data_IF_060020943863
#
_entry.id   IF_060020943863
#
_cell.length_a   1.000
_cell.length_b   1.000
_cell.length_c   1.000
_cell.angle_alpha   90.00
_cell.angle_beta   90.00
_cell.angle_gamma   90.00
#
_symmetry.space_group_name_H-M   'P 1'
#
loop_
_entity.id
_entity.type
_entity.pdbx_description
1 polymer ?
#
# COMPACT_ATOMS: atom_id res chain seq x y z
N UNK A 1 -36.19 -1.65 13.03
CA UNK A 1 -35.10 -1.13 12.58
C UNK A 1 -34.66 -0.47 13.75
N UNK A 2 -33.77 -1.55 14.73
CA UNK A 2 -33.44 -0.59 15.75
C UNK A 2 -31.70 0.39 15.51
N UNK A 3 -31.60 1.12 15.90
CA UNK A 3 -30.70 2.16 15.87
C UNK A 3 -29.35 1.48 16.42
N UNK A 4 -29.33 0.59 16.53
CA UNK A 4 -27.96 0.07 17.58
C UNK A 4 -27.77 -1.14 16.50
N UNK A 5 -28.64 -1.70 15.37
CA UNK A 5 -28.21 -2.49 14.61
C UNK A 5 -27.67 -2.00 13.50
N UNK A 6 -28.58 -0.77 12.98
CA UNK A 6 -27.91 0.18 12.05
C UNK A 6 -26.43 1.16 12.61
N UNK A 7 -26.11 1.29 13.54
CA UNK A 7 -24.71 1.84 14.00
C UNK A 7 -23.37 0.59 13.85
N UNK A 8 -24.28 -1.12 14.65
CA UNK A 8 -23.47 -2.41 13.90
C UNK A 8 -22.99 -2.15 12.24
N UNK A 9 -24.20 -1.68 11.51
CA UNK A 9 -24.06 -1.89 10.22
C UNK A 9 -23.28 -1.10 9.51
N UNK A 10 -23.41 0.11 9.76
CA UNK A 10 -22.56 1.24 9.23
C UNK A 10 -21.03 1.35 10.12
N UNK A 11 -20.92 0.74 11.17
CA UNK A 11 -19.31 0.81 11.62
C UNK A 11 -18.61 -0.51 11.37
N UNK A 12 -19.17 -1.54 10.80
CA UNK A 12 -18.50 -2.12 9.77
C UNK A 12 -17.62 -1.95 8.90
N UNK A 13 -18.40 -0.85 8.08
CA UNK A 13 -18.07 -0.92 6.94
C UNK A 13 -16.73 -0.13 6.41
N UNK A 14 -16.26 0.19 7.67
CA UNK A 14 -14.65 1.14 7.95
C UNK A 14 -14.03 -0.30 8.08
N UNK A 15 -14.01 -1.43 8.67
CA UNK A 15 -13.37 -2.46 8.72
C UNK A 15 -13.70 -3.41 7.59
N UNK A 16 -14.12 -3.46 7.01
CA UNK A 16 -14.39 -3.81 5.40
C UNK A 16 -13.68 -3.30 4.15
N UNK A 17 -13.07 -1.72 4.58
CA UNK A 17 -12.41 -1.17 3.57
C UNK A 17 -10.98 -1.92 3.95
N UNK A 18 -10.87 -2.28 5.19
CA UNK A 18 -9.28 -2.52 5.65
C UNK A 18 -9.17 -3.61 4.55
N UNK A 19 -10.56 -5.22 5.40
CA UNK A 19 -10.27 -6.54 5.03
C UNK A 19 -11.75 -6.57 4.40
N UNK A 20 -11.93 -7.68 3.80
CA UNK A 20 -12.89 -8.21 3.23
C UNK A 20 -13.87 -9.72 3.88
N UNK A 21 -12.70 -10.43 4.34
CA UNK A 21 -13.09 -11.46 5.15
C UNK A 21 -12.97 -11.58 6.72
N UNK A 22 -12.27 -11.29 7.08
CA UNK A 22 -12.06 -11.17 8.52
C UNK A 22 -12.82 -10.63 9.39
N UNK A 23 -14.07 -8.99 9.00
CA UNK A 23 -14.48 -8.07 9.54
C UNK A 23 -15.75 -9.73 9.43
N UNK A 24 -16.60 -9.94 8.48
CA UNK A 24 -17.30 -11.15 7.84
C UNK A 24 -18.04 -12.01 9.21
N UNK A 25 -16.14 -12.68 8.84
CA UNK A 25 -16.23 -13.64 10.08
C UNK A 25 -16.01 -13.98 11.38
N UNK A 26 -15.91 -12.35 11.77
CA UNK A 26 -15.95 -11.86 13.24
C UNK A 26 -17.12 -11.78 13.73
N UNK A 27 -18.16 -10.81 12.54
CA UNK A 27 -19.44 -10.86 12.74
C UNK A 27 -20.15 -11.72 13.16
N UNK A 28 -20.23 -12.64 11.95
CA UNK A 28 -20.49 -14.06 11.74
C UNK A 28 -20.71 -14.83 13.14
N UNK A 29 -19.43 -15.34 13.60
CA UNK A 29 -18.41 -15.73 14.98
C UNK A 29 -19.75 -15.55 15.95
N UNK A 30 -19.75 -14.19 16.40
CA UNK A 30 -19.67 -13.35 17.75
C UNK A 30 -21.63 -13.75 17.37
N UNK A 31 -22.18 -13.59 16.27
CA UNK A 31 -23.91 -13.87 16.70
C UNK A 31 -23.79 -15.84 16.62
N UNK A 32 -22.90 -16.38 16.17
CA UNK A 32 -23.20 -18.00 16.14
C UNK A 32 -22.70 -18.37 17.90
N UNK A 33 -21.27 -18.07 18.03
CA UNK A 33 -21.02 -18.32 19.56
C UNK A 33 -20.82 -17.08 20.81
N UNK A 34 -21.01 -16.28 20.65
CA UNK A 34 -21.10 -14.88 21.34
C UNK A 34 -21.72 -15.21 22.75
N UNK A 35 -22.98 -15.74 22.43
CA UNK A 35 -23.28 -16.12 23.85
C UNK A 35 -23.15 -17.02 24.84
N UNK A 36 -22.11 -17.84 24.11
CA UNK A 36 -21.31 -18.80 25.05
C UNK A 36 -20.08 -18.34 25.54
N UNK A 37 -19.63 -16.81 25.58
CA UNK A 37 -18.62 -16.12 25.68
C UNK A 37 -19.11 -15.40 27.05
N UNK A 38 -18.17 -15.27 28.44
CA UNK A 38 -19.13 -14.89 29.38
C UNK A 38 -18.93 -13.37 29.61
N UNK A 39 -18.17 -12.84 28.63
CA UNK A 39 -17.95 -11.43 28.27
C UNK A 39 -18.55 -10.45 26.76
N UNK A 40 -18.93 -11.92 25.96
CA UNK A 40 -19.94 -11.36 24.94
C UNK A 40 -21.38 -10.95 25.20
N UNK A 41 -21.76 -12.71 26.21
CA UNK A 41 -22.98 -13.01 25.94
C UNK A 41 -23.75 -11.96 27.66
N UNK A 42 -22.90 -10.85 27.85
CA UNK A 42 -23.86 -9.90 28.21
C UNK A 42 -23.99 -8.72 27.26
N UNK A 43 -24.00 -8.76 26.34
CA UNK A 43 -24.03 -7.58 25.01
C UNK A 43 -25.45 -7.85 25.05
N UNK A 44 -25.90 -6.90 24.96
CA UNK A 44 -27.90 -7.02 24.72
C UNK A 44 -28.14 -7.35 22.86
N UNK A 45 -27.25 -6.82 22.28
CA UNK A 45 -26.82 -7.01 20.85
C UNK A 45 -26.73 -9.04 20.36
N UNK A 46 -26.05 -9.27 21.15
CA UNK A 46 -25.82 -10.29 20.87
C UNK A 46 -26.64 -11.54 21.37
N UNK A 47 -27.51 -11.08 22.42
CA UNK A 47 -28.22 -12.14 23.00
C UNK A 47 -29.50 -11.63 22.33
N UNK A 48 -30.11 -10.83 21.49
CA UNK A 48 -30.51 -10.66 20.50
C UNK A 48 -30.86 -11.16 19.40
N UNK A 49 -29.56 -11.33 18.66
CA UNK A 49 -29.15 -12.46 17.69
C UNK A 49 -28.69 -13.57 18.00
N UNK A 50 -28.86 -14.31 19.37
CA UNK A 50 -28.99 -15.50 18.94
C UNK A 50 -29.83 -16.25 18.36
N UNK A 51 -31.07 -15.72 18.05
CA UNK A 51 -31.73 -16.46 17.24
C UNK A 51 -31.96 -16.20 15.98
N UNK A 52 -31.15 -15.12 15.72
CA UNK A 52 -30.72 -14.88 13.48
C UNK A 52 -31.43 -15.83 12.68
N UNK A 53 -31.68 -15.72 11.80
CA UNK A 53 -31.55 -16.61 10.49
C UNK A 53 -30.55 -17.53 10.16
N UNK A 54 -30.99 -18.82 10.09
CA UNK A 54 -29.63 -19.68 9.92
C UNK A 54 -28.87 -20.06 8.68
N UNK A 55 -28.63 -18.95 7.87
CA UNK A 55 -28.15 -19.10 6.59
C UNK A 55 -26.55 -18.39 6.77
N UNK A 56 -26.60 -17.14 7.74
CA UNK A 56 -25.20 -16.32 7.74
C UNK A 56 -24.26 -16.65 9.37
N UNK A 57 -25.15 -17.28 10.44
CA UNK A 57 -24.81 -17.96 10.92
C UNK A 57 -24.71 -19.39 11.07
N UNK A 58 -24.93 -20.23 9.78
CA UNK A 58 -24.73 -21.69 9.71
C UNK A 58 -23.16 -21.93 9.86
N UNK A 59 -22.68 -23.06 10.77
CA UNK A 59 -21.62 -23.67 10.54
C UNK A 59 -20.49 -23.98 9.35
N UNK A 60 -20.77 -24.26 8.59
CA UNK A 60 -20.18 -24.36 7.02
C UNK A 60 -19.79 -22.79 6.78
N UNK A 61 -20.84 -21.56 6.78
CA UNK A 61 -20.73 -20.15 6.77
C UNK A 61 -19.78 -19.42 7.19
N UNK A 62 -19.56 -19.97 8.86
CA UNK A 62 -19.00 -19.56 9.19
C UNK A 62 -17.11 -19.79 9.12
N UNK A 63 -17.39 -21.20 9.39
CA UNK A 63 -16.13 -21.94 8.63
C UNK A 63 -15.25 -21.34 7.25
N UNK A 64 -16.31 -21.22 6.54
CA UNK A 64 -15.79 -20.74 5.20
C UNK A 64 -15.25 -19.47 5.14
N UNK A 65 -16.24 -18.43 6.07
CA UNK A 65 -15.49 -17.23 6.08
C UNK A 65 -14.08 -17.14 7.07
N UNK A 66 -14.18 -18.28 7.81
CA UNK A 66 -12.83 -18.24 8.60
C UNK A 66 -11.65 -18.65 7.84
N UNK A 67 -11.59 -19.61 7.16
CA UNK A 67 -10.97 -20.05 6.42
C UNK A 67 -10.26 -19.28 5.16
N UNK A 68 -11.38 -18.06 4.50
CA UNK A 68 -11.12 -17.01 3.68
C UNK A 68 -10.38 -15.76 4.29
N UNK A 69 -10.72 -16.24 5.98
CA UNK A 69 -10.05 -14.80 6.56
C UNK A 69 -8.57 -15.02 6.52
N UNK A 70 -8.60 -16.43 7.09
CA UNK A 70 -7.01 -17.20 7.19
C UNK A 70 -6.11 -16.54 5.75
N UNK A 71 -6.44 -17.27 4.57
CA UNK A 71 -6.25 -17.05 3.32
C UNK A 71 -6.00 -15.93 3.29
N UNK A 72 -6.90 -14.89 3.26
CA UNK A 72 -6.82 -13.11 3.19
C UNK A 72 -5.54 -12.78 3.73
N UNK A 73 -5.08 -12.88 5.51
CA UNK A 73 -4.14 -12.64 6.05
C UNK A 73 -2.78 -13.71 5.73
N UNK A 74 -2.83 -14.77 5.11
CA UNK A 74 -1.69 -15.16 4.42
C UNK A 74 -1.29 -14.29 3.21
N UNK A 75 -2.03 -14.06 2.36
CA UNK A 75 -1.84 -13.67 1.27
C UNK A 75 -1.28 -12.37 0.97
N UNK A 76 -1.71 -11.40 2.60
CA UNK A 76 -0.80 -10.34 2.42
C UNK A 76 0.26 -10.46 2.56
N UNK A 77 0.65 -11.66 2.94
CA UNK A 77 2.06 -11.36 3.05
C UNK A 77 3.18 -11.56 1.72
N UNK A 78 2.38 -11.53 0.68
CA UNK A 78 2.62 -11.67 -0.59
C UNK A 78 2.65 -10.58 -1.20
N UNK A 79 3.53 -9.89 -1.22
CA UNK A 79 3.19 -8.79 -2.06
C UNK A 79 2.44 -8.68 -3.47
N UNK A 80 3.00 -10.03 -4.27
CA UNK A 80 2.58 -10.74 -5.02
C UNK A 80 1.31 -10.86 -5.47
N UNK A 81 0.80 -11.76 -3.88
CA UNK A 81 -0.54 -12.23 -4.31
C UNK A 81 -1.23 -10.74 -4.28
N UNK A 82 -1.26 -10.27 -3.48
CA UNK A 82 -1.88 -9.03 -2.97
C UNK A 82 -2.33 -7.93 -4.30
N UNK A 83 -1.10 -7.23 -5.22
CA UNK A 83 -0.95 -6.99 -6.76
C UNK A 83 -2.29 -7.57 -7.15
N UNK A 84 -2.06 -8.63 -7.58
CA UNK A 84 -3.68 -9.14 -8.22
C UNK A 84 -4.92 -9.52 -7.23
N UNK A 85 -4.86 -9.34 -5.80
CA UNK A 85 -5.94 -8.98 -5.01
C UNK A 85 -6.55 -8.08 -5.01
N UNK A 86 -5.74 -6.76 -5.22
CA UNK A 86 -5.91 -5.30 -4.62
C UNK A 86 -7.17 -4.95 -5.64
N UNK A 87 -7.29 -5.41 -6.85
CA UNK A 87 -8.18 -4.45 -8.51
C UNK A 87 -9.43 -5.54 -7.85
N UNK A 88 -9.61 -6.54 -7.80
CA UNK A 88 -11.22 -7.16 -7.28
C UNK A 88 -11.68 -7.14 -5.98
N UNK A 89 -10.67 -6.93 -4.99
CA UNK A 89 -11.21 -6.59 -3.35
C UNK A 89 -12.09 -5.81 -3.34
N UNK A 90 -12.49 -4.02 -4.01
CA UNK A 90 -12.90 -3.44 -3.65
C UNK A 90 -14.16 -3.58 -3.86
N UNK A 91 -14.49 -4.65 -4.98
CA UNK A 91 -15.90 -5.32 -5.45
C UNK A 91 -16.26 -6.26 -4.76
N UNK A 92 -15.40 -6.86 -4.07
CA UNK A 92 -15.95 -7.99 -3.01
C UNK A 92 -15.68 -7.90 -1.41
N UNK A 93 -15.17 -6.67 -1.28
CA UNK A 93 -14.94 -5.84 0.21
C UNK A 93 -16.98 -5.68 0.33
N UNK A 94 -17.03 -4.41 -0.68
CA UNK A 94 -18.30 -3.65 -0.72
C UNK A 94 -19.72 -4.76 -0.72
N UNK A 95 -19.68 -6.13 -1.37
CA UNK A 95 -20.66 -6.64 -1.69
C UNK A 95 -20.69 -7.91 -0.08
N UNK A 96 -19.30 -7.93 0.24
CA UNK A 96 -19.22 -8.67 1.49
C UNK A 96 -20.04 -7.80 2.50
N UNK A 97 -19.52 -6.58 2.58
CA UNK A 97 -19.75 -5.45 3.65
C UNK A 97 -21.82 -5.51 3.69
N UNK A 98 -22.29 -5.42 2.19
CA UNK A 98 -23.90 -5.50 2.30
C UNK A 98 -24.36 -6.53 2.21
N UNK A 99 -23.58 -8.21 2.16
CA UNK A 99 -24.10 -9.05 2.79
C UNK A 99 -24.12 -9.61 3.99
N UNK A 100 -23.10 -8.78 4.86
CA UNK A 100 -22.88 -8.96 6.32
C UNK A 100 -24.02 -7.97 7.32
N UNK A 101 -24.14 -6.37 6.33
CA UNK A 101 -25.39 -6.33 7.24
C UNK A 101 -26.65 -6.48 7.03
N UNK A 102 -26.96 -6.98 5.43
CA UNK A 102 -28.48 -7.62 5.57
C UNK A 102 -28.63 -8.56 6.33
N UNK A 103 -27.00 -9.66 6.58
CA UNK A 103 -27.30 -10.58 7.33
C UNK A 103 -27.70 -10.41 8.88
N UNK A 104 -27.11 -9.21 9.17
CA UNK A 104 -27.45 -8.69 10.76
C UNK A 104 -28.87 -7.81 10.78
N UNK A 105 -28.97 -7.39 9.79
CA UNK A 105 -30.51 -6.54 10.23
C UNK A 105 -31.26 -7.40 9.81
N UNK A 106 -31.61 -8.87 9.02
CA UNK A 106 -32.71 -9.91 8.53
C UNK A 106 -32.73 -10.41 10.51
N UNK A 107 -31.66 -10.88 10.51
CA UNK A 107 -31.35 -10.73 12.29
C UNK A 107 -32.12 -10.53 13.62
N UNK A 108 -32.35 -8.87 13.71
CA UNK A 108 -32.71 -8.51 14.36
C UNK A 108 -34.19 -8.68 14.13
N UNK A 109 -34.61 -7.78 12.68
CA UNK A 109 -36.37 -7.78 12.96
C UNK A 109 -36.76 -9.35 12.55
N UNK A 110 -36.08 -10.17 12.97
CA UNK A 110 -36.86 -11.69 13.06
C UNK A 110 -37.07 -11.73 14.20
N UNK A 111 -36.41 -11.01 15.03
CA UNK A 111 -36.81 -10.96 16.73
C UNK A 111 -38.11 -10.45 16.86
N UNK A 112 -38.23 -9.09 16.07
CA UNK A 112 -39.04 -8.39 16.23
C UNK A 112 -41.03 -8.48 15.45
N UNK A 113 -40.80 -9.40 14.18
CA UNK A 113 -41.55 -9.84 13.61
C UNK A 113 -42.55 -10.91 13.71
N UNK A 114 -43.25 -10.61 14.91
CA UNK A 114 -44.11 -11.83 15.63
C UNK A 114 -45.66 -11.18 14.29
N UNK A 115 -45.56 -9.74 13.33
CA UNK A 115 -46.92 -9.41 12.91
C UNK A 115 -46.62 -8.49 12.02
N UNK A 116 -45.82 -8.59 10.79
CA UNK A 116 -46.37 -7.28 9.97
C UNK A 116 -45.05 -7.91 8.59
N UNK A 117 -45.88 -8.62 8.08
CA UNK A 117 -45.22 -9.79 7.10
C UNK A 117 -46.02 -9.34 4.90
N UNK A 118 -45.10 -8.42 4.56
CA UNK A 118 -45.05 -7.86 3.54
C UNK A 118 -44.25 -7.21 2.53
N UNK A 119 -43.96 -6.20 3.91
CA UNK A 119 -43.51 -4.72 3.29
C UNK A 119 -41.43 -4.52 3.67
N UNK A 120 -41.54 -5.37 4.51
CA UNK A 120 -39.49 -5.59 5.29
C UNK A 120 -38.73 -5.58 4.29
N UNK A 121 -38.78 -6.87 3.03
CA UNK A 121 -37.95 -6.65 2.09
C UNK A 121 -37.05 -5.89 1.80
N UNK A 122 -37.49 -5.15 1.05
CA UNK A 122 -37.50 -3.69 0.31
C UNK A 122 -36.54 -2.81 1.29
N UNK A 123 -37.01 -2.76 2.57
CA UNK A 123 -36.56 -1.36 3.12
C UNK A 123 -35.15 -1.88 4.12
N UNK A 124 -34.95 -3.10 4.60
CA UNK A 124 -33.87 -4.07 5.02
C UNK A 124 -32.61 -3.84 4.24
N UNK A 125 -32.86 -3.70 2.56
CA UNK A 125 -32.11 -3.28 1.44
C UNK A 125 -31.19 -1.96 1.53
N UNK A 126 -31.81 -1.25 1.92
CA UNK A 126 -31.69 0.08 1.43
C UNK A 126 -30.18 0.11 2.62
N UNK A 127 -30.14 0.17 3.86
CA UNK A 127 -28.92 0.21 4.47
C UNK A 127 -27.98 -0.35 3.90
N UNK A 128 -28.69 -2.23 3.95
CA UNK A 128 -27.76 -2.60 3.66
C UNK A 128 -26.57 -2.25 2.56
N UNK A 129 -27.63 -1.42 0.98
CA UNK A 129 -26.56 -0.80 -0.09
C UNK A 129 -25.89 0.02 0.36
N UNK A 130 -26.50 1.03 1.51
CA UNK A 130 -25.70 1.90 1.83
C UNK A 130 -24.28 1.61 2.78
N UNK A 131 -24.26 0.27 3.52
CA UNK A 131 -22.99 -0.14 4.01
C UNK A 131 -22.38 -0.10 3.00
N UNK A 132 -22.45 -0.83 2.16
CA UNK A 132 -21.98 -1.42 0.72
C UNK A 132 -21.18 -0.24 0.09
N UNK A 133 -21.97 0.82 -0.07
CA UNK A 133 -21.79 1.77 -1.33
C UNK A 133 -20.88 2.76 0.15
N UNK A 134 -20.63 2.94 1.06
CA UNK A 134 -20.18 3.51 1.97
C UNK A 134 -18.52 2.24 1.90
N UNK A 135 -18.64 1.45 2.38
CA UNK A 135 -17.14 0.42 1.92
C UNK A 135 -16.81 0.74 0.76
N UNK A 136 -17.51 1.14 -0.65
CA UNK A 136 -16.53 1.06 -1.59
C UNK A 136 -15.81 2.76 -1.77
N UNK A 137 -16.84 3.49 -0.99
CA UNK A 137 -15.85 4.79 -0.84
C UNK A 137 -14.98 4.98 0.37
N UNK A 138 -14.62 4.36 1.71
CA UNK A 138 -13.72 4.52 2.14
C UNK A 138 -12.58 3.43 1.39
N UNK A 139 -13.04 2.48 1.03
CA UNK A 139 -11.96 1.56 0.15
C UNK A 139 -11.00 2.56 -0.97
N UNK A 140 -11.90 2.86 -1.99
CA UNK A 140 -11.55 3.73 -2.64
C UNK A 140 -10.23 5.26 -1.98
N UNK A 141 -11.26 5.59 -0.75
CA UNK A 141 -10.10 6.68 0.02
C UNK A 141 -8.69 5.96 0.37
N UNK A 142 -9.06 4.96 0.96
CA UNK A 142 -8.07 4.35 1.79
C UNK A 142 -7.11 4.34 0.36
N UNK A 143 -7.15 3.66 -0.20
CA UNK A 143 -6.11 2.81 -1.27
C UNK A 143 -5.86 4.01 -2.32
N UNK A 144 -6.57 5.37 -2.45
CA UNK A 144 -5.82 6.78 -2.86
C UNK A 144 -4.81 7.64 -1.66
N UNK A 145 -4.88 7.17 -0.65
CA UNK A 145 -3.88 7.49 -0.08
C UNK A 145 -2.69 6.02 0.06
N UNK A 146 -2.72 5.33 0.10
CA UNK A 146 -1.95 4.39 0.26
C UNK A 146 -1.24 4.22 -1.55
N UNK A 147 -1.87 4.10 -2.40
CA UNK A 147 -1.59 4.79 -3.58
C UNK A 147 -0.29 5.55 -3.03
N UNK A 148 -0.06 7.23 -2.67
CA UNK A 148 0.34 8.09 -2.57
C UNK A 148 1.70 7.51 -1.88
N UNK A 149 1.19 6.67 -0.69
CA UNK A 149 2.44 6.55 0.22
C UNK A 149 3.37 5.04 -0.47
N UNK A 150 2.72 4.40 -1.32
CA UNK A 150 3.27 3.23 -1.99
C UNK A 150 4.16 3.69 -3.32
N UNK A 151 3.68 5.03 -3.60
CA UNK A 151 4.25 5.78 -4.89
C UNK A 151 5.91 6.29 -3.77
N UNK A 152 5.85 6.91 -3.05
CA UNK A 152 6.84 7.40 -2.48
C UNK A 152 8.22 5.84 -1.65
N UNK A 153 7.31 4.75 -1.23
CA UNK A 153 7.85 3.71 -1.37
C UNK A 153 7.32 2.22 -1.87
N UNK A 154 7.66 2.58 -3.13
CA UNK A 154 7.22 1.60 -3.92
C UNK A 154 7.71 -0.34 -3.78
N UNK A 155 8.94 -0.29 -3.31
CA UNK A 155 10.00 -1.52 -2.94
C UNK A 155 9.83 -1.79 -1.67
N UNK A 156 8.50 -1.19 -0.47
CA UNK A 156 8.60 -1.42 0.67
C UNK A 156 10.10 -1.08 1.18
N UNK A 157 10.97 -0.24 1.20
CA UNK A 157 12.33 -0.36 1.10
C UNK A 157 12.50 0.95 2.43
N UNK A 158 11.12 1.42 2.70
CA UNK A 158 10.99 2.37 4.32
C UNK A 158 10.10 0.86 5.43
N UNK A 159 10.02 0.05 4.67
CA UNK A 159 8.50 -0.81 5.61
C UNK A 159 7.33 0.11 5.67
N UNK A 160 6.97 1.31 5.27
CA UNK A 160 5.60 2.16 5.09
C UNK A 160 4.28 0.93 4.93
N UNK A 161 4.73 0.60 3.79
CA UNK A 161 3.76 -0.61 3.63
C UNK A 161 3.58 -1.75 4.54
N UNK A 162 4.82 -2.03 4.99
CA UNK A 162 4.38 -3.49 6.21
C UNK A 162 3.68 -3.15 7.55
N UNK A 163 4.11 -1.79 7.61
CA UNK A 163 3.91 -1.02 9.32
C UNK A 163 2.37 -0.54 9.02
N UNK A 164 1.71 -0.13 7.83
CA UNK A 164 0.31 0.25 7.32
C UNK A 164 -0.39 -0.91 7.64
N UNK A 165 0.58 -2.05 6.72
CA UNK A 165 -0.33 -3.55 6.76
C UNK A 165 -0.72 -4.29 8.29
N UNK A 166 0.38 -4.22 9.51
CA UNK A 166 0.41 -4.39 10.60
C UNK A 166 -0.99 -3.30 11.27
N UNK A 167 -0.91 -1.96 11.11
CA UNK A 167 -2.28 -1.14 11.61
C UNK A 167 -3.49 -1.80 10.94
N UNK A 168 -3.39 -1.88 10.23
CA UNK A 168 -4.74 -2.63 9.05
C UNK A 168 -5.22 -4.26 9.81
N UNK A 169 -4.17 -5.26 10.04
CA UNK A 169 -4.32 -6.18 10.42
C UNK A 169 -5.13 -6.01 12.12
N UNK A 170 -4.25 -5.38 12.61
CA UNK A 170 -4.66 -4.81 14.30
C UNK A 170 -6.12 -4.26 13.90
N UNK A 171 -6.31 -2.93 13.29
CA UNK A 171 -7.71 -2.13 13.63
C UNK A 171 -8.49 -3.50 13.16
N UNK A 172 -8.42 -4.08 12.07
CA UNK A 172 -9.68 -5.20 11.54
C UNK A 172 -9.56 -6.53 12.83
N UNK A 173 -8.94 -6.56 13.21
CA UNK A 173 -8.39 -7.83 14.10
C UNK A 173 -9.62 -7.17 15.72
N UNK A 174 -8.92 -6.25 16.16
CA UNK A 174 -9.63 -5.64 17.39
C UNK A 174 -11.04 -4.89 17.26
N UNK A 175 -10.99 -4.44 16.15
CA UNK A 175 -12.20 -3.36 15.66
C UNK A 175 -13.19 -3.71 15.51
N UNK A 176 -13.60 -5.19 15.08
CA UNK A 176 -14.82 -5.81 15.54
C UNK A 176 -15.16 -5.72 16.75
N UNK A 177 -14.57 -6.64 17.39
CA UNK A 177 -14.98 -7.05 19.19
C UNK A 177 -15.16 -5.56 19.71
N UNK A 178 -14.36 -4.45 19.46
CA UNK A 178 -14.67 -3.20 19.86
C UNK A 178 -15.59 -2.48 19.74
N UNK A 179 -16.15 -2.23 18.58
CA UNK A 179 -17.86 -2.77 17.98
C UNK A 179 -18.91 -2.58 18.06
N UNK A 180 -18.44 -4.33 18.64
CA UNK A 180 -19.81 -5.09 19.52
C UNK A 180 -19.90 -4.02 21.25
N UNK A 181 -18.79 -3.37 21.52
CA UNK A 181 -18.79 -3.59 22.79
C UNK A 181 -19.21 -2.07 23.03
N UNK A 182 -18.96 -0.98 21.95
CA UNK A 182 -19.19 0.66 21.89
C UNK A 182 -19.28 1.21 20.23
N UNK A 183 -20.58 0.45 19.82
CA UNK A 183 -21.20 1.11 18.42
C UNK A 183 -20.94 2.16 18.02
N UNK A 184 -20.91 3.40 18.80
CA UNK A 184 -21.16 5.00 18.67
C UNK A 184 -19.83 5.28 18.80
N UNK A 185 -18.81 4.92 19.41
CA UNK A 185 -17.20 5.07 20.00
C UNK A 185 -16.28 4.51 18.76
N UNK A 186 -16.36 3.68 17.87
CA UNK A 186 -16.19 3.05 16.35
C UNK A 186 -16.35 3.61 15.56
N UNK A 187 -18.20 3.98 15.20
CA UNK A 187 -18.19 4.71 14.37
C UNK A 187 -18.01 5.96 13.59
N UNK A 188 -17.87 6.85 15.19
CA UNK A 188 -16.68 7.81 15.27
C UNK A 188 -15.78 8.13 14.83
N UNK A 189 -14.55 6.93 15.64
CA UNK A 189 -13.63 6.65 15.25
C UNK A 189 -12.95 6.50 13.86
N UNK A 190 -14.04 5.68 12.99
CA UNK A 190 -13.72 5.30 11.66
C UNK A 190 -14.07 7.10 10.97
N UNK A 191 -14.99 7.33 11.22
CA UNK A 191 -15.27 8.45 10.66
C UNK A 191 -14.13 9.98 10.94
N UNK A 192 -13.72 10.00 11.95
CA UNK A 192 -12.13 10.36 12.45
C UNK A 192 -11.23 9.92 11.36
N UNK A 193 -11.02 8.86 11.47
CA UNK A 193 -9.34 7.86 10.62
C UNK A 193 -9.84 8.47 9.32
N UNK A 194 -11.19 8.57 8.36
CA UNK A 194 -11.42 8.28 6.80
C UNK A 194 -11.57 9.51 6.74
N UNK A 195 -11.93 10.12 7.09
CA UNK A 195 -11.74 11.90 7.44
C UNK A 195 -10.78 12.55 7.32
N UNK A 196 -9.44 12.22 7.90
CA UNK A 196 -8.32 12.56 7.96
C UNK A 196 -7.73 11.82 6.70
N UNK A 197 -7.62 10.79 6.56
CA UNK A 197 -7.47 10.09 4.92
C UNK A 197 -7.40 10.89 3.64
N UNK A 198 -9.31 11.06 3.58
CA UNK A 198 -9.78 12.08 2.60
C UNK A 198 -9.53 13.38 2.34
N UNK A 199 -8.84 14.19 3.54
CA UNK A 199 -8.17 15.90 3.44
C UNK A 199 -6.63 15.05 3.17
N UNK A 200 -5.90 13.83 4.13
CA UNK A 200 -4.63 13.70 3.13
C UNK A 200 -4.42 13.57 1.25
N UNK A 201 -5.82 13.02 0.82
CA UNK A 201 -5.74 12.79 -0.52
C UNK A 201 -5.80 13.98 -1.11
N UNK A 202 -6.73 15.00 -0.52
CA UNK A 202 -7.76 16.07 -1.43
C UNK A 202 -6.84 16.90 -1.27
N UNK A 203 -5.66 17.33 -0.03
CA UNK A 203 -4.51 18.28 0.01
C UNK A 203 -3.29 17.91 -1.13
N UNK A 204 -2.70 16.21 -0.92
CA UNK A 204 -2.31 15.83 -1.85
C UNK A 204 -2.78 16.15 -3.80
N UNK A 205 -3.88 15.86 -3.83
CA UNK A 205 -3.99 15.98 -5.25
C UNK A 205 -4.26 17.16 -5.78
N UNK A 206 -5.13 18.63 -5.19
CA UNK A 206 -4.53 20.03 -4.88
C UNK A 206 -2.99 20.28 -5.10
N UNK A 207 -2.29 20.11 -4.02
CA UNK A 207 -1.09 20.33 -4.46
C UNK A 207 -0.03 19.86 -5.59
N UNK A 208 -0.71 18.67 -6.20
CA UNK A 208 -0.04 18.56 -7.18
C UNK A 208 -0.83 19.55 -8.62
N UNK A 209 -1.90 19.53 -8.78
CA UNK A 209 -2.61 20.11 -9.21
C UNK A 209 -1.79 21.97 -9.67
N UNK A 210 -2.07 22.55 -8.16
CA UNK A 210 -1.57 23.51 -8.17
C UNK A 210 -0.02 24.05 -8.20
N UNK A 211 0.39 22.69 -8.94
CA UNK A 211 1.80 23.13 -9.09
C UNK A 211 2.35 22.83 -10.93
N UNK A 212 1.44 22.60 -11.58
CA UNK A 212 1.42 22.67 -12.86
C UNK A 212 1.65 23.64 -13.40
N UNK A 213 2.61 24.04 -13.99
CA UNK A 213 2.77 25.69 -14.60
C UNK A 213 2.50 25.48 -16.22
N UNK A 214 2.48 26.76 -16.59
CA UNK A 214 1.93 26.41 -17.96
C UNK A 214 3.34 26.60 -18.90
N UNK A 215 3.32 26.05 -20.24
CA UNK A 215 4.42 25.84 -20.98
C UNK A 215 4.73 27.11 -21.68
N UNK A 216 5.67 27.93 -21.46
CA UNK A 216 6.14 29.19 -22.44
C UNK A 216 5.66 29.22 -24.00
N UNK A 217 5.43 28.43 -24.45
CA UNK A 217 5.58 28.21 -25.78
C UNK A 217 4.16 27.89 -26.77
N UNK A 218 3.25 26.79 -25.78
CA UNK A 218 1.90 26.27 -25.93
C UNK A 218 0.85 26.23 -25.08
N UNK A 219 1.05 26.87 -23.75
CA UNK A 219 0.25 27.47 -22.53
C UNK A 219 -0.43 26.13 -22.17
N UNK A 220 -0.18 24.88 -22.65
CA UNK A 220 -0.62 23.78 -21.75
C UNK A 220 0.15 23.39 -20.44
N UNK A 221 -1.26 23.41 -19.67
CA UNK A 221 -0.52 23.19 -18.04
C UNK A 221 0.41 22.04 -17.92
N UNK A 222 1.76 21.78 -17.30
CA UNK A 222 2.85 20.64 -17.48
C UNK A 222 3.11 21.13 -15.88
N UNK A 223 3.45 19.58 -15.49
CA UNK A 223 4.37 19.86 -14.24
C UNK A 223 5.90 20.43 -14.44
N UNK A 224 5.43 21.62 -12.92
CA UNK A 224 6.39 22.18 -12.97
C UNK A 224 8.74 21.20 -12.72
N UNK A 225 8.12 20.14 -12.66
CA UNK A 225 9.16 19.36 -12.31
C UNK A 225 9.50 18.43 -14.13
N UNK A 226 9.01 19.35 -15.49
CA UNK A 226 8.87 18.60 -16.48
C UNK A 226 9.95 18.89 -17.06
N UNK A 227 10.84 17.92 -17.87
CA UNK A 227 11.99 18.56 -18.65
C UNK A 227 11.61 19.30 -19.99
N UNK A 228 10.75 18.63 -20.79
CA UNK A 228 9.76 19.56 -22.05
C UNK A 228 8.10 19.05 -21.47
N UNK A 229 7.56 19.78 -22.75
CA UNK A 229 6.54 20.04 -22.69
C UNK A 229 5.64 18.19 -23.39
N UNK A 230 4.64 18.00 -23.15
CA UNK A 230 3.93 17.33 -23.95
C UNK A 230 3.25 17.34 -25.07
N UNK A 231 3.17 18.32 -25.51
CA UNK A 231 2.07 18.65 -26.59
C UNK A 231 3.49 19.51 -28.01
N UNK A 232 4.34 20.47 -27.35
CA UNK A 232 4.65 21.27 -28.13
C UNK A 232 6.89 20.89 -28.23
N UNK A 233 6.99 19.58 -26.89
CA UNK A 233 8.12 19.24 -26.77
C UNK A 233 9.50 20.23 -26.08
N UNK A 234 8.63 21.34 -26.17
CA UNK A 234 9.32 22.69 -25.88
C UNK A 234 9.86 22.57 -24.28
N UNK A 235 11.51 22.88 -24.65
CA UNK A 235 11.99 22.44 -22.90
C UNK A 235 11.23 23.46 -22.01
N UNK A 236 11.34 22.71 -20.93
CA UNK A 236 10.61 23.51 -19.21
C UNK A 236 12.40 24.22 -18.97
N UNK A 237 12.40 25.76 -19.11
CA UNK A 237 13.48 26.65 -18.47
C UNK A 237 13.84 26.56 -17.31
N UNK A 238 13.54 25.95 -16.36
CA UNK A 238 13.60 26.21 -14.79
C UNK A 238 13.24 24.85 -13.91
N UNK A 239 13.51 23.43 -14.27
CA UNK A 239 12.22 22.45 -13.36
C UNK A 239 12.61 22.43 -12.44
N UNK A 240 11.58 22.28 -11.43
CA UNK A 240 11.68 22.43 -9.81
C UNK A 240 12.51 21.12 -9.24
N UNK A 241 13.48 20.85 -8.60
CA UNK A 241 13.86 19.29 -8.64
C UNK A 241 13.03 18.99 -7.06
N UNK A 242 12.68 17.89 -7.65
CA UNK A 242 12.47 16.70 -7.02
C UNK A 242 13.33 15.84 -5.74
N UNK A 243 13.15 15.93 -4.66
CA UNK A 243 13.67 15.07 -3.03
C UNK A 243 13.39 13.70 -3.66
N UNK A 244 14.11 12.85 -2.84
CA UNK A 244 14.46 11.43 -3.25
C UNK A 244 12.90 10.94 -2.98
N UNK A 245 12.04 11.05 -2.25
CA UNK A 245 10.85 10.86 -1.75
C UNK A 245 9.88 10.77 -3.17
N UNK A 246 10.11 12.12 -3.82
CA UNK A 246 9.21 12.55 -4.82
C UNK A 246 8.32 14.28 -4.36
N UNK A 247 9.16 14.61 -3.16
CA UNK A 247 8.79 15.91 -3.33
C UNK A 247 9.00 16.78 -3.61
N UNK A 248 8.63 18.13 -4.06
CA UNK A 248 8.83 19.44 -5.12
C UNK A 248 9.88 19.89 -3.50
N UNK A 249 11.07 20.57 -4.36
CA UNK A 249 12.00 21.50 -3.43
C UNK A 249 11.63 22.46 -3.65
N UNK A 250 12.27 23.73 -2.75
CA UNK A 250 12.03 25.14 -3.17
C UNK A 250 12.64 25.16 -4.67
N UNK A 251 14.07 24.50 -4.60
CA UNK A 251 15.28 24.66 -5.76
C UNK A 251 14.99 24.20 -6.76
N UNK A 252 15.51 25.10 -8.27
CA UNK A 252 15.56 24.72 -9.24
C UNK A 252 16.83 23.61 -9.92
N UNK A 253 16.49 23.02 -10.44
CA UNK A 253 17.84 21.90 -10.87
C UNK A 253 18.24 23.10 -12.07
N UNK A 254 19.36 23.42 -12.35
CA UNK A 254 20.10 23.49 -14.00
C UNK A 254 20.29 22.79 -14.58
N UNK A 255 20.57 21.37 -13.62
CA UNK A 255 21.21 20.53 -15.16
C UNK A 255 20.26 19.63 -15.47
N UNK A 256 19.43 19.98 -16.48
CA UNK A 256 18.62 18.67 -17.08
C UNK A 256 18.81 17.30 -17.22
N UNK A 257 19.81 17.18 -17.30
CA UNK A 257 20.19 15.39 -17.38
C UNK A 257 20.67 15.35 -15.97
N UNK A 258 20.49 15.72 -14.90
CA UNK A 258 20.00 15.23 -13.34
C UNK A 258 19.02 14.96 -12.86
N UNK A 259 18.16 16.10 -13.38
CA UNK A 259 17.03 16.47 -13.45
C UNK A 259 16.15 15.01 -14.08
N UNK A 260 16.84 14.78 -15.49
CA UNK A 260 16.25 13.41 -16.08
C UNK A 260 16.47 12.14 -14.92
N UNK A 261 17.26 11.80 -14.46
CA UNK A 261 18.26 11.29 -13.67
C UNK A 261 17.20 10.58 -12.14
N UNK A 262 16.55 11.67 -11.97
CA UNK A 262 16.14 11.95 -10.73
C UNK A 262 14.74 11.21 -11.13
N UNK A 263 14.04 12.08 -12.44
CA UNK A 263 12.48 11.47 -12.68
C UNK A 263 12.68 9.86 -12.93
N UNK A 264 13.65 9.31 -13.53
CA UNK A 264 13.74 7.93 -14.13
C UNK A 264 14.12 7.21 -12.11
N UNK A 265 14.79 7.94 -11.47
CA UNK A 265 14.72 7.05 -9.81
C UNK A 265 13.39 7.06 -9.09
N UNK A 266 12.60 8.30 -9.38
CA UNK A 266 11.03 8.23 -8.80
C UNK A 266 10.49 7.47 -9.93
N UNK A 267 10.78 6.62 -11.07
CA UNK A 267 9.76 6.00 -11.95
C UNK A 267 8.72 6.81 -12.65
N UNK A 268 9.21 7.85 -13.22
CA UNK A 268 8.88 8.96 -13.74
C UNK A 268 9.27 8.94 -15.61
N UNK A 269 8.81 9.81 -16.24
CA UNK A 269 9.37 9.93 -17.25
C UNK A 269 10.29 10.96 -17.82
N UNK A 270 11.36 10.72 -17.88
CA UNK A 270 12.86 11.92 -17.88
C UNK A 270 12.11 13.05 -18.80
N UNK A 271 11.02 12.88 -19.62
CA UNK A 271 9.87 14.17 -20.22
C UNK A 271 9.39 14.93 -20.08
N UNK A 272 8.40 14.54 -19.82
CA UNK A 272 6.66 15.00 -18.80
C UNK A 272 6.67 15.06 -17.23
N UNK A 273 7.20 14.16 -16.86
CA UNK A 273 7.52 13.89 -15.09
C UNK A 273 6.29 12.84 -15.33
N UNK A 274 5.59 11.89 -16.19
CA UNK A 274 4.69 11.60 -15.53
C UNK A 274 5.15 10.16 -14.87
N UNK A 275 3.79 9.44 -14.31
CA UNK A 275 4.02 8.59 -13.45
C UNK A 275 4.06 7.69 -14.78
N UNK A 276 4.79 6.59 -14.48
CA UNK A 276 5.31 5.31 -15.44
C UNK A 276 4.32 4.01 -14.24
N UNK A 277 3.53 3.09 -15.34
CA UNK A 277 2.60 1.77 -14.68
C UNK A 277 4.01 0.84 -15.01
N UNK A 278 3.77 -0.19 -13.87
CA UNK A 278 4.33 -1.39 -14.64
C UNK A 278 5.94 -1.96 -13.81
N UNK A 279 6.53 -3.22 -14.84
CA UNK A 279 7.96 -3.04 -14.06
C UNK A 279 8.80 -4.03 -15.47
N UNK A 280 10.02 -3.69 -15.54
CA UNK A 280 10.77 -4.54 -16.58
C UNK A 280 12.21 -3.17 -16.99
N UNK A 281 12.50 -3.64 -17.60
CA UNK A 281 13.91 -2.66 -18.20
C UNK A 281 13.39 -1.80 -19.40
N UNK A 282 12.28 -2.22 -20.15
CA UNK A 282 11.80 -1.62 -21.39
C UNK A 282 10.03 -1.07 -21.70
N UNK A 283 10.12 -0.30 -19.94
CA UNK A 283 8.76 0.21 -19.36
C UNK A 283 8.82 1.77 -20.56
N UNK A 284 7.35 1.83 -21.13
CA UNK A 284 7.12 3.08 -21.62
C UNK A 284 6.08 4.17 -20.60
N UNK A 285 6.25 5.15 -21.40
CA UNK A 285 4.73 6.28 -20.26
C UNK A 285 4.17 5.81 -21.43
N UNK A 286 2.91 6.07 -20.84
CA UNK A 286 1.38 5.63 -21.39
C UNK A 286 1.13 6.92 -21.80
N UNK A 287 1.56 8.23 -21.55
CA UNK A 287 1.03 9.59 -22.22
C UNK A 287 2.28 9.99 -23.33
N UNK A 288 3.80 9.58 -22.99
CA UNK A 288 4.62 10.19 -23.88
C UNK A 288 5.09 9.16 -24.62
N UNK A 289 4.72 8.45 -24.60
CA UNK A 289 5.42 6.56 -25.34
C UNK A 289 7.08 6.41 -25.23
N UNK A 290 7.66 7.45 -23.95
CA UNK A 290 9.12 7.48 -23.94
C UNK A 290 9.21 6.17 -23.24
N UNK A 291 10.61 4.99 -23.58
CA UNK A 291 11.11 4.37 -22.87
C UNK A 291 12.25 4.88 -22.04
N UNK A 292 12.15 4.93 -20.52
CA UNK A 292 12.82 5.56 -19.65
C UNK A 292 14.78 4.98 -19.87
N UNK A 293 14.92 3.85 -20.20
CA UNK A 293 16.57 3.61 -20.38
C UNK A 293 16.66 3.56 -21.99
N UNK A 294 16.34 4.17 -23.30
CA UNK A 294 16.55 4.50 -24.27
C UNK A 294 17.57 4.45 -24.47
N UNK A 295 18.08 5.62 -24.11
CA UNK A 295 18.97 6.45 -23.90
C UNK A 295 20.29 5.97 -23.43
N UNK A 296 21.64 5.53 -24.22
CA UNK A 296 22.91 5.28 -23.48
C UNK A 296 23.63 5.86 -22.60
N UNK A 297 23.57 6.80 -22.98
CA UNK A 297 24.76 7.64 -22.28
C UNK A 297 23.97 8.23 -20.86
N UNK A 298 22.51 8.65 -20.69
CA UNK A 298 21.72 8.70 -19.46
C UNK A 298 21.51 7.35 -18.62
N UNK A 299 21.74 6.08 -19.31
CA UNK A 299 21.57 4.69 -18.83
C UNK A 299 23.06 4.68 -17.66
N UNK A 300 24.29 5.27 -18.46
CA UNK A 300 25.41 5.50 -17.66
C UNK A 300 25.64 6.97 -17.18
N UNK A 301 25.22 7.53 -16.88
CA UNK A 301 24.94 8.69 -15.97
C UNK A 301 24.26 8.54 -14.39
N UNK A 302 23.09 7.61 -14.94
CA UNK A 302 22.10 6.83 -13.63
C UNK A 302 23.17 5.74 -13.12
N UNK A 303 23.77 5.23 -13.63
CA UNK A 303 24.80 4.25 -12.83
C UNK A 303 25.87 4.68 -12.27
N UNK A 304 27.11 5.87 -12.88
CA UNK A 304 27.57 6.75 -12.00
C UNK A 304 27.30 6.96 -10.85
N UNK A 305 25.82 7.75 -11.35
CA UNK A 305 24.95 8.60 -9.94
C UNK A 305 24.86 7.64 -8.92
N UNK A 306 24.42 6.30 -8.85
CA UNK A 306 23.99 6.05 -7.65
C UNK A 306 25.07 5.23 -7.66
N UNK A 307 26.74 4.46 -8.21
CA UNK A 307 28.05 4.05 -7.69
C UNK A 307 28.81 4.98 -7.10
N UNK A 308 28.35 6.47 -7.08
CA UNK A 308 28.75 7.45 -6.50
C UNK A 308 28.41 7.82 -4.70
N UNK A 309 27.02 7.37 -4.38
CA UNK A 309 26.51 6.87 -2.94
C UNK A 309 27.33 5.86 -1.97
N UNK A 310 27.78 4.35 -2.51
CA UNK A 310 28.12 3.86 -2.07
C UNK A 310 29.17 4.12 -1.25
N UNK A 311 29.95 4.89 -0.87
CA UNK A 311 31.19 4.90 -0.42
C UNK A 311 30.76 5.57 1.23
N UNK A 312 29.54 6.23 0.62
CA UNK A 312 28.97 7.09 1.84
C UNK A 312 28.10 6.54 2.29
N UNK A 313 27.57 5.57 1.98
CA UNK A 313 26.68 4.38 2.28
C UNK A 313 27.27 3.74 3.08
N UNK A 314 28.18 2.75 2.86
CA UNK A 314 29.05 2.11 3.10
C UNK A 314 30.07 2.76 4.24
N UNK A 315 30.35 4.22 4.78
CA UNK A 315 30.61 4.46 6.11
C UNK A 315 29.61 4.55 6.60
N UNK A 316 28.14 5.08 6.46
CA UNK A 316 27.35 5.29 7.63
C UNK A 316 27.05 4.21 7.57
N UNK A 317 26.83 3.12 7.37
CA UNK A 317 26.62 1.29 7.27
C UNK A 317 27.72 1.00 8.78
N UNK A 318 28.75 1.49 8.14
CA UNK A 318 29.95 1.02 9.43
C UNK A 318 29.97 1.45 10.80
N UNK A 319 29.25 2.65 10.66
CA UNK A 319 29.22 3.94 11.86
C UNK A 319 27.92 3.25 12.52
N UNK A 320 26.58 2.83 11.91
CA UNK A 320 25.20 2.36 12.21
C UNK A 320 25.57 0.87 12.88
N UNK A 321 26.51 -0.22 12.22
CA UNK A 321 27.01 -1.12 12.58
C UNK A 321 27.35 -1.11 14.29
N UNK A 322 27.71 -0.40 14.83
CA UNK A 322 28.24 -0.25 15.95
C UNK A 322 27.06 -0.38 16.81
N UNK A 323 25.69 -0.18 16.23
CA UNK A 323 24.16 -0.03 17.18
C UNK A 323 23.56 -1.42 17.53
N UNK A 324 23.67 -2.22 17.86
CA UNK A 324 22.82 -3.75 17.75
C UNK A 324 21.37 -2.95 17.12
N UNK A 325 20.92 -3.75 16.93
CA UNK A 325 19.26 -4.00 16.35
C UNK A 325 19.04 -2.49 15.79
N UNK A 326 18.91 -1.48 16.68
CA UNK A 326 18.49 -0.50 16.02
C UNK A 326 18.92 0.27 14.86
N UNK A 327 20.44 0.32 15.59
CA UNK A 327 21.49 0.84 13.79
C UNK A 327 21.47 0.03 12.38
N UNK A 328 21.31 -1.56 12.92
CA UNK A 328 20.97 -2.59 11.93
C UNK A 328 19.65 -2.20 10.90
N UNK A 329 18.65 -2.30 11.85
CA UNK A 329 17.25 -1.67 11.27
C UNK A 329 16.95 -0.21 9.97
N UNK A 330 18.05 0.91 11.04
CA UNK A 330 18.07 2.29 10.27
C UNK A 330 19.47 2.07 9.16
N UNK A 331 20.30 1.22 9.15
CA UNK A 331 21.22 1.03 8.14
C UNK A 331 20.51 0.23 7.20
N UNK A 332 19.65 -0.66 7.48
CA UNK A 332 19.44 -1.36 6.13
C UNK A 332 18.54 -1.06 5.52
N UNK A 333 17.21 0.04 6.22
CA UNK A 333 16.69 1.22 5.45
C UNK A 333 17.28 2.21 4.61
N UNK A 334 18.50 2.53 5.23
CA UNK A 334 19.38 3.36 4.46
C UNK A 334 19.78 3.23 3.02
N UNK A 335 20.25 1.76 3.35
CA UNK A 335 21.27 1.04 2.07
C UNK A 335 20.44 0.88 0.93
N UNK A 336 18.76 0.44 1.40
CA UNK A 336 18.10 0.05 0.63
C UNK A 336 17.29 1.18 -0.11
N UNK A 337 17.42 2.17 0.47
CA UNK A 337 16.62 3.37 -0.15
C UNK A 337 17.77 3.57 -1.35
N UNK A 338 19.09 3.83 -0.55
CA UNK A 338 20.31 4.79 -1.67
C UNK A 338 20.61 3.72 -2.26
N UNK A 339 20.55 2.53 -2.48
CA UNK A 339 21.64 1.44 -3.42
C UNK A 339 20.46 0.69 -4.17
N UNK A 340 19.35 0.16 -3.15
CA UNK A 340 18.47 -1.00 -3.50
C UNK A 340 17.36 -0.52 -4.73
N UNK A 341 16.98 0.17 -4.05
CA UNK A 341 15.70 0.57 -4.72
C UNK A 341 16.02 1.18 -5.82
N UNK A 342 16.84 2.17 -6.57
CA UNK A 342 17.13 2.53 -8.06
C UNK A 342 16.95 1.71 -8.77
N UNK A 343 17.18 -0.08 -8.68
CA UNK A 343 17.29 -0.73 -8.98
C UNK A 343 16.04 -1.50 -9.47
N UNK A 344 15.69 -1.90 -8.14
CA UNK A 344 14.89 -2.87 -7.52
C UNK A 344 13.57 -2.76 -8.40
N UNK A 345 13.19 -1.37 -8.55
CA UNK A 345 12.06 -0.91 -9.04
C UNK A 345 11.75 -1.31 -10.43
N UNK A 346 12.69 -1.77 -11.31
CA UNK A 346 12.73 -1.94 -12.73
C UNK A 346 12.57 -3.51 -13.16
N UNK A 347 13.14 -4.44 -11.96
CA UNK A 347 13.47 -5.82 -12.12
C UNK A 347 12.26 -6.10 -12.17
N UNK A 348 11.81 -7.27 -12.74
CA UNK A 348 10.77 -8.30 -12.90
C UNK A 348 10.39 -9.20 -12.33
N UNK A 349 8.86 -9.91 -11.73
CA UNK A 349 8.60 -10.55 -11.19
C UNK A 349 9.71 -11.60 -10.57
N UNK A 350 9.89 -12.48 -11.40
CA UNK A 350 10.82 -13.50 -11.46
C UNK A 350 12.32 -13.15 -10.90
N UNK A 351 12.81 -12.66 -11.11
CA UNK A 351 14.22 -12.65 -11.10
C UNK A 351 14.39 -11.78 -9.10
N UNK A 352 12.97 -10.89 -8.97
CA UNK A 352 12.79 -9.93 -7.66
C UNK A 352 12.39 -11.25 -6.53
N UNK A 353 12.45 -12.79 -6.83
CA UNK A 353 11.66 -13.60 -5.82
C UNK A 353 12.98 -13.70 -5.45
N UNK A 354 13.71 -14.79 -6.84
CA UNK A 354 15.25 -15.60 -6.35
C UNK A 354 16.16 -14.20 -5.31
N UNK A 355 16.43 -13.18 -5.40
CA UNK A 355 17.08 -12.21 -5.34
C UNK A 355 16.41 -11.43 -3.83
N UNK A 356 15.44 -11.75 -3.22
CA UNK A 356 14.37 -11.62 -2.17
C UNK A 356 15.04 -12.31 -1.59
N UNK A 357 15.03 -13.80 -1.51
CA UNK A 357 15.17 -14.87 -0.77
C UNK A 357 16.68 -14.91 -0.55
N UNK A 358 17.04 -14.88 -1.30
CA UNK A 358 18.84 -14.91 -1.46
C UNK A 358 19.44 -13.92 -0.01
N UNK A 359 19.07 -12.58 -0.20
CA UNK A 359 19.02 -11.91 0.32
C UNK A 359 18.69 -11.81 1.52
N UNK A 360 17.48 -12.66 2.16
CA UNK A 360 16.95 -12.86 3.29
C UNK A 360 17.84 -14.29 4.13
N UNK A 361 18.42 -15.30 3.19
CA UNK A 361 19.25 -16.01 3.83
C UNK A 361 20.36 -15.15 4.26
N UNK A 362 21.15 -14.19 3.35
CA UNK A 362 22.21 -13.49 3.60
C UNK A 362 22.20 -13.05 4.98
N UNK A 363 20.99 -12.38 4.95
CA UNK A 363 20.37 -11.77 6.26
C UNK A 363 20.71 -12.28 7.43
N UNK A 364 20.01 -13.10 7.37
CA UNK A 364 19.68 -13.92 8.94
C UNK A 364 21.01 -14.38 9.14
N UNK A 365 22.05 -15.10 8.06
CA UNK A 365 23.44 -15.74 8.29
C UNK A 365 24.39 -14.61 9.24
N UNK A 366 23.99 -13.28 8.90
CA UNK A 366 24.84 -12.05 9.41
C UNK A 366 23.72 -11.83 10.38
N UNK A 367 23.05 -12.07 10.69
CA UNK A 367 22.27 -11.04 12.14
C UNK A 367 22.41 -12.46 12.72
N UNK A 368 23.07 -13.36 12.80
CA UNK A 368 23.70 -14.48 13.43
C UNK A 368 24.85 -13.69 14.34
N UNK A 369 25.69 -13.49 12.99
CA UNK A 369 27.03 -13.09 13.79
C UNK A 369 27.35 -11.65 14.33
N UNK A 370 26.14 -10.88 14.59
CA UNK A 370 25.61 -9.89 14.76
C UNK A 370 25.54 -9.86 16.48
N UNK A 371 25.86 -11.04 17.14
CA UNK A 371 25.63 -10.78 18.69
C UNK A 371 27.04 -10.56 18.82
N UNK A 372 28.29 -10.27 18.34
CA UNK A 372 29.18 -9.44 18.66
C UNK A 372 29.18 -8.35 18.00
N UNK A 373 29.29 -7.68 18.72
CA UNK A 373 29.21 -5.71 18.52
C UNK A 373 30.13 -5.24 17.56
N UNK A 374 31.67 -5.87 17.36
CA UNK A 374 32.81 -5.53 16.70
C UNK A 374 32.37 -6.12 15.05
N UNK A 375 31.54 -7.63 15.19
CA UNK A 375 31.63 -8.03 13.91
C UNK A 375 30.53 -6.99 13.01
N UNK A 376 29.47 -6.55 14.28
CA UNK A 376 28.81 -5.78 13.32
C UNK A 376 28.60 -4.72 12.62
N UNK A 377 29.88 -4.11 12.96
CA UNK A 377 30.48 -2.93 11.99
C UNK A 377 30.69 -2.99 10.67
N UNK A 378 31.18 -4.39 10.42
CA UNK A 378 31.78 -5.17 9.21
C UNK A 378 30.57 -5.55 8.29
N UNK A 379 29.61 -5.86 9.28
CA UNK A 379 28.23 -7.52 8.61
C UNK A 379 27.83 -6.19 7.83
N UNK A 380 26.71 -4.63 8.17
CA UNK A 380 26.26 -4.19 7.48
C UNK A 380 26.95 -3.48 6.67
N UNK A 381 27.98 -3.12 6.35
CA UNK A 381 29.00 -2.53 5.19
C UNK A 381 28.83 -3.28 4.39
N UNK A 382 29.06 -4.77 4.24
CA UNK A 382 29.01 -6.02 3.39
C UNK A 382 27.97 -6.42 3.06
N UNK A 383 26.61 -6.46 4.31
CA UNK A 383 25.36 -6.37 3.48
C UNK A 383 25.06 -5.21 2.43
N UNK A 384 25.62 -4.30 2.63
CA UNK A 384 25.08 -3.29 1.88
C UNK A 384 25.62 -3.14 0.72
N UNK A 385 26.77 -3.79 0.10
CA UNK A 385 27.74 -3.89 -1.08
C UNK A 385 27.28 -5.45 -1.84
N UNK A 386 27.16 -6.21 -1.04
CA UNK A 386 26.03 -7.44 -1.79
C UNK A 386 25.02 -7.05 -2.18
N UNK A 387 24.23 -6.53 -1.49
CA UNK A 387 23.12 -6.27 -2.20
C UNK A 387 23.20 -5.30 -3.23
N UNK A 388 23.96 -3.92 -3.70
CA UNK A 388 24.13 -3.33 -4.10
C UNK A 388 24.76 -3.93 -5.57
N UNK A 389 25.44 -5.25 -5.25
CA UNK A 389 26.30 -5.49 -6.57
C UNK A 389 25.53 -6.32 -7.48
N UNK A 390 24.24 -7.33 -6.49
CA UNK A 390 23.72 -8.11 -6.54
C UNK A 390 22.55 -7.47 -7.71
N UNK A 391 21.78 -6.09 -6.71
CA UNK A 391 20.81 -5.51 -7.86
C UNK A 391 21.43 -4.90 -9.28
N UNK A 392 22.39 -4.40 -8.67
CA UNK A 392 23.17 -3.86 -10.02
C UNK A 392 23.53 -4.93 -11.49
N UNK A 393 24.42 -5.84 -10.93
CA UNK A 393 24.29 -6.62 -12.14
C UNK A 393 22.92 -7.26 -12.34
N UNK A 394 22.33 -7.73 -11.92
CA UNK A 394 20.90 -8.48 -12.47
C UNK A 394 20.10 -6.88 -13.16
N UNK A 395 20.23 -5.93 -12.78
CA UNK A 395 19.61 -5.06 -14.03
C UNK A 395 20.18 -4.82 -15.02
N UNK A 396 21.77 -4.71 -15.00
CA UNK A 396 22.34 -4.67 -15.92
C UNK A 396 22.00 -5.86 -17.20
N UNK A 397 22.07 -6.84 -16.46
CA UNK A 397 22.15 -8.29 -17.44
C UNK A 397 20.09 -8.09 -17.75
N UNK A 398 19.34 -7.31 -17.42
CA UNK A 398 17.64 -6.70 -17.98
C UNK A 398 18.46 -5.85 -18.94
N UNK A 399 18.65 -5.36 -18.77
CA UNK A 399 18.90 -3.99 -19.90
C UNK A 399 19.81 -4.67 -21.21
N UNK A 400 20.66 -5.73 -21.07
CA UNK A 400 21.23 -6.14 -21.67
C UNK A 400 20.44 -7.06 -22.60
N UNK A 401 19.29 -8.25 -21.88
CA UNK A 401 18.90 -8.74 -22.51
C UNK A 401 17.63 -8.02 -23.67
N UNK A 402 17.40 -7.10 -23.15
CA UNK A 402 16.33 -5.87 -24.18
C UNK A 402 17.23 -5.08 -25.00
N UNK A 403 18.64 -5.58 -24.92
CA UNK A 403 18.95 -4.77 -26.22
C UNK A 403 19.49 -2.97 -26.21
N UNK A 404 19.30 -2.67 -24.78
CA UNK A 404 19.49 -1.37 -24.47
C UNK A 404 20.36 -0.83 -23.64
N UNK A 405 21.51 -1.85 -23.63
CA UNK A 405 22.93 -1.51 -22.97
C UNK A 405 23.64 -1.15 -24.18
N UNK A 406 24.45 0.04 -24.04
CA UNK A 406 25.75 0.07 -24.83
C UNK A 406 27.04 0.01 -23.73
N UNK A 407 27.63 -0.64 -24.28
CA UNK A 407 29.28 -1.13 -24.26
C UNK A 407 28.92 0.08 -22.39
N UNK A 408 29.18 -1.38 -21.73
CA UNK A 408 29.71 -1.29 -19.76
C UNK A 408 30.61 -2.38 -19.47
#
# INVERSE_FOLDING_TARGET
MDLNSLLYAFGLSGFFASRAFLPAFAAAFAMKYGSSFPWLGNIEFIKEMANAPSWFTHPAVVLGLGALALAEMLAERSPELRELMDEGLVYLKSGLSMATSYGLLSASDAAVAGDIISQAGILESIPAALTGGLTFFLSMTRNGVVGILSEADEDDSLGLRKFINWCEELWATFGVWMLLALPAAVLLLNGIVFGVLFLIRKRHESKMEDARIECPSCGTRIHCFSTACLKCDAPNPSPVALGMLGGMLERKEPNLTAQKVRLIELKRSPKSGEKVKGRGADISCQEDGIVLFSDPALNQTYFETVDSRLPKVLMVAAVLGFIPLLGLIIGVIYYRIQLVAPYRRFLPWSKSFLTKWLVRIVLLILAMLQLVPVLGGLALPLMAFINHWMYRSAFKSALKKKGLAVGI
#
